data_IF_906300027139
#
_entry.id   IF_906300027139
#
_cell.length_a   1.000
_cell.length_b   1.000
_cell.length_c   1.000
_cell.angle_alpha   90.00
_cell.angle_beta   90.00
_cell.angle_gamma   90.00
#
_symmetry.space_group_name_H-M   'P 1'
#
loop_
_entity.id
_entity.type
_entity.pdbx_description
1 polymer ?
#
# COMPACT_ATOMS: atom_id res chain seq x y z
N UNK A 1 -45.16 14.55 -21.35
CA UNK A 1 -45.49 13.08 -22.01
C UNK A 1 -44.78 12.15 -21.36
N UNK A 2 -45.14 11.03 -20.86
CA UNK A 2 -44.08 10.25 -20.13
C UNK A 2 -44.53 8.61 -20.95
N UNK A 3 -43.48 7.88 -21.49
CA UNK A 3 -43.76 6.49 -21.86
C UNK A 3 -42.13 5.95 -21.91
N UNK A 4 -41.50 4.86 -21.58
CA UNK A 4 -42.69 4.11 -20.52
C UNK A 4 -41.29 2.74 -20.55
N UNK A 5 -41.07 2.41 -19.59
CA UNK A 5 -39.96 1.03 -18.99
C UNK A 5 -40.57 -0.44 -18.98
N UNK A 6 -39.30 -1.20 -19.93
CA UNK A 6 -39.96 -2.84 -20.17
C UNK A 6 -40.72 -3.53 -20.80
N UNK A 7 -40.62 -5.01 -21.50
CA UNK A 7 -39.81 -5.14 -22.19
C UNK A 7 -40.44 -6.08 -23.91
N UNK A 8 -40.23 -6.33 -24.43
CA UNK A 8 -40.62 -7.49 -25.83
C UNK A 8 -39.90 -8.54 -24.95
N UNK A 9 -41.08 -10.16 -24.58
CA UNK A 9 -40.71 -11.18 -24.65
C UNK A 9 -40.90 -12.13 -25.82
N UNK A 10 -39.47 -12.53 -26.04
CA UNK A 10 -39.47 -13.56 -27.46
C UNK A 10 -39.89 -14.79 -26.63
N UNK A 11 -40.86 -15.53 -27.95
CA UNK A 11 -41.36 -16.98 -27.31
C UNK A 11 -40.55 -17.80 -27.26
N UNK A 12 -40.48 -18.48 -25.80
CA UNK A 12 -39.82 -20.12 -25.93
C UNK A 12 -40.12 -21.28 -27.04
N UNK A 13 -39.50 -21.39 -27.65
CA UNK A 13 -39.56 -22.86 -28.27
C UNK A 13 -39.07 -24.33 -27.68
N UNK A 14 -39.66 -25.36 -27.05
CA UNK A 14 -39.24 -26.35 -26.79
C UNK A 14 -38.92 -27.81 -27.47
N UNK A 15 -37.37 -28.08 -26.73
CA UNK A 15 -37.67 -29.50 -28.29
C UNK A 15 -36.38 -29.74 -27.87
N UNK A 16 -35.69 -31.02 -27.47
CA UNK A 16 -34.93 -31.79 -27.26
C UNK A 16 -33.96 -32.36 -26.21
N UNK A 17 -34.22 -32.98 -25.09
CA UNK A 17 -33.56 -33.58 -24.04
C UNK A 17 -32.30 -34.84 -24.51
N UNK A 18 -30.85 -34.26 -24.04
CA UNK A 18 -30.20 -35.21 -24.56
C UNK A 18 -28.84 -34.86 -23.88
N UNK A 19 -28.82 -35.52 -22.57
CA UNK A 19 -27.46 -36.13 -22.28
C UNK A 19 -26.21 -35.29 -21.79
N UNK A 20 -26.36 -34.76 -20.43
CA UNK A 20 -25.04 -34.92 -19.45
C UNK A 20 -23.59 -35.94 -19.15
N UNK A 21 -22.51 -35.11 -20.14
CA UNK A 21 -21.57 -35.12 -19.60
C UNK A 21 -20.41 -34.17 -19.88
N UNK A 22 -20.01 -33.06 -19.17
CA UNK A 22 -19.46 -32.74 -17.86
C UNK A 22 -19.67 -32.33 -16.37
N UNK A 23 -19.42 -32.63 -15.64
CA UNK A 23 -19.47 -32.52 -14.26
C UNK A 23 -17.99 -32.07 -13.88
N UNK A 24 -17.66 -31.20 -14.82
CA UNK A 24 -16.42 -30.19 -14.25
C UNK A 24 -16.94 -29.42 -12.71
N UNK A 25 -16.55 -30.38 -11.60
CA UNK A 25 -16.32 -29.85 -10.64
C UNK A 25 -16.98 -28.39 -10.12
N UNK A 26 -18.07 -28.00 -10.35
CA UNK A 26 -18.66 -26.47 -9.26
C UNK A 26 -18.59 -26.81 -7.72
N UNK A 27 -17.09 -26.87 -7.17
CA UNK A 27 -17.34 -26.51 -5.95
C UNK A 27 -18.41 -25.43 -5.71
N UNK A 28 -19.14 -25.34 -4.93
CA UNK A 28 -19.76 -24.26 -4.27
C UNK A 28 -19.03 -24.19 -3.23
N UNK A 29 -18.06 -22.66 -3.55
CA UNK A 29 -17.34 -22.36 -2.22
C UNK A 29 -19.01 -22.01 -1.27
N UNK A 30 -19.08 -22.30 -0.51
CA UNK A 30 -19.77 -22.20 0.63
C UNK A 30 -19.23 -20.75 1.87
N UNK A 31 -18.59 -19.83 0.79
CA UNK A 31 -19.07 -18.73 1.31
C UNK A 31 -20.26 -18.16 1.14
N UNK A 32 -21.24 -18.26 1.68
CA UNK A 32 -22.45 -17.42 1.86
C UNK A 32 -22.27 -15.97 1.38
N UNK A 33 -22.97 -15.86 0.14
CA UNK A 33 -22.43 -14.28 -0.08
C UNK A 33 -23.34 -13.47 1.35
N UNK A 34 -22.17 -13.13 2.20
CA UNK A 34 -22.39 -12.16 3.16
C UNK A 34 -23.31 -10.85 2.53
N UNK A 35 -24.23 -10.28 2.51
CA UNK A 35 -24.52 -9.07 1.74
C UNK A 35 -23.50 -7.91 2.08
N UNK A 36 -22.90 -7.73 1.49
CA UNK A 36 -21.86 -6.31 1.38
C UNK A 36 -23.04 -4.65 1.50
N UNK A 37 -23.08 -5.12 2.93
CA UNK A 37 -24.20 -3.70 3.62
C UNK A 37 -22.75 -2.85 2.94
N UNK A 38 -23.02 -2.23 2.87
CA UNK A 38 -22.56 -0.28 2.50
C UNK A 38 -22.31 -0.18 4.35
N UNK A 39 -21.51 -0.62 4.51
CA UNK A 39 -20.95 0.20 6.27
C UNK A 39 -20.43 1.07 6.14
N UNK A 40 -20.86 2.33 5.55
CA UNK A 40 -20.64 3.62 6.14
C UNK A 40 -20.40 4.20 7.04
N UNK A 41 -19.53 4.74 7.91
CA UNK A 41 -19.23 5.73 8.69
C UNK A 41 -19.90 5.10 9.70
N UNK A 42 -18.75 4.57 10.65
CA UNK A 42 -18.84 4.26 12.04
C UNK A 42 -18.97 2.88 12.68
N UNK A 43 -18.35 1.87 11.66
CA UNK A 43 -18.50 0.55 11.47
C UNK A 43 -17.39 0.58 13.31
N UNK A 44 -17.67 0.12 14.53
CA UNK A 44 -16.86 0.46 15.56
C UNK A 44 -15.32 -0.76 15.32
N UNK A 45 -15.20 -1.79 14.48
CA UNK A 45 -14.56 -2.73 13.51
C UNK A 45 -13.28 -1.78 13.67
N UNK A 46 -13.63 -0.53 12.71
CA UNK A 46 -12.12 0.56 12.04
C UNK A 46 -11.60 1.07 13.40
N UNK A 47 -12.63 1.75 14.49
CA UNK A 47 -12.19 2.29 15.11
C UNK A 47 -11.04 1.68 16.12
N UNK A 48 -11.17 0.14 16.47
CA UNK A 48 -10.17 -0.63 17.18
C UNK A 48 -9.24 -0.80 16.18
N UNK A 49 -9.15 -1.17 14.88
CA UNK A 49 -7.98 -1.26 14.30
C UNK A 49 -6.94 -0.25 13.82
N UNK A 50 -7.99 0.98 14.25
CA UNK A 50 -6.59 2.08 14.03
C UNK A 50 -6.40 2.14 15.33
N UNK A 51 -6.76 1.68 16.53
CA UNK A 51 -6.02 1.67 17.86
C UNK A 51 -5.15 0.97 17.61
N UNK A 52 -5.12 -0.09 17.27
CA UNK A 52 -4.33 -1.55 17.55
C UNK A 52 -3.03 -1.21 16.63
N UNK A 53 -3.64 -0.25 15.12
CA UNK A 53 -2.45 0.26 14.50
C UNK A 53 -1.47 1.11 15.31
N UNK A 54 -1.95 2.06 15.53
CA UNK A 54 -1.63 3.09 16.87
C UNK A 54 -0.39 2.43 17.83
N UNK A 55 -1.22 1.88 18.68
CA UNK A 55 -0.06 0.82 19.20
C UNK A 55 0.96 -0.19 19.49
N UNK A 56 0.62 -0.87 17.86
CA UNK A 56 2.01 -1.27 16.91
C UNK A 56 2.99 -0.24 16.53
N UNK A 57 2.73 0.94 16.38
CA UNK A 57 3.98 1.47 15.92
C UNK A 57 4.48 1.96 17.05
N UNK A 58 3.81 2.40 18.50
CA UNK A 58 4.12 3.11 19.31
C UNK A 58 4.98 1.93 20.06
N UNK A 59 4.69 0.51 19.88
CA UNK A 59 5.55 -0.46 20.42
C UNK A 59 7.05 -0.32 19.34
N UNK A 60 6.54 -0.19 17.90
CA UNK A 60 8.08 -0.61 17.08
C UNK A 60 8.93 1.04 18.01
N UNK A 61 8.06 2.15 17.89
CA UNK A 61 9.33 3.30 18.18
C UNK A 61 9.58 3.11 19.67
N UNK A 62 8.95 2.54 20.68
CA UNK A 62 9.40 2.40 21.98
C UNK A 62 10.92 0.98 22.35
N UNK A 63 10.62 -0.24 21.23
CA UNK A 63 11.37 -0.98 20.53
C UNK A 63 12.61 -0.58 20.02
N UNK A 64 12.54 -0.01 19.25
CA UNK A 64 13.83 0.83 18.31
C UNK A 64 14.14 1.50 19.15
N UNK A 65 13.70 2.45 19.73
CA UNK A 65 14.57 3.82 21.04
C UNK A 65 15.48 2.65 21.84
N UNK A 66 14.29 1.87 22.49
CA UNK A 66 15.31 0.96 23.31
C UNK A 66 16.21 -0.39 22.36
N UNK A 67 16.71 -0.15 21.70
CA UNK A 67 17.98 -1.18 21.66
C UNK A 67 19.04 -0.62 21.26
N UNK A 68 19.86 -1.63 21.89
CA UNK A 68 21.78 -1.18 22.02
C UNK A 68 21.92 -1.03 20.41
N UNK A 69 22.72 -0.17 20.36
CA UNK A 69 23.57 0.45 18.85
C UNK A 69 24.43 -0.92 18.55
N UNK A 70 23.94 -1.88 17.61
CA UNK A 70 24.88 -2.77 17.20
C UNK A 70 24.95 -2.35 15.75
N UNK A 71 26.65 -2.37 15.26
CA UNK A 71 26.98 -1.87 13.80
C UNK A 71 26.53 -2.76 13.08
N UNK A 72 26.27 -2.94 11.71
CA UNK A 72 26.81 -4.15 11.10
C UNK A 72 27.37 -3.88 9.71
N UNK A 73 26.87 -2.14 9.56
CA UNK A 73 28.01 -2.18 8.33
C UNK A 73 27.98 -0.30 8.46
N UNK A 74 28.85 0.33 8.03
CA UNK A 74 29.00 1.61 7.67
C UNK A 74 28.55 2.43 6.28
N UNK A 75 27.55 3.18 6.90
CA UNK A 75 26.48 3.75 5.76
C UNK A 75 27.97 4.57 4.34
N UNK A 76 27.43 4.78 3.48
CA UNK A 76 28.41 5.36 2.44
C UNK A 76 28.94 6.84 2.73
N UNK A 77 29.28 7.75 2.37
CA UNK A 77 29.43 8.80 2.92
C UNK A 77 28.79 9.58 1.46
N UNK A 78 27.97 10.86 2.05
CA UNK A 78 27.29 11.53 0.73
C UNK A 78 25.91 10.89 0.37
N UNK A 79 25.67 9.75 0.98
CA UNK A 79 24.69 8.88 0.39
C UNK A 79 22.86 9.89 1.20
N UNK A 80 23.15 10.62 1.76
CA UNK A 80 22.19 11.23 2.02
C UNK A 80 21.03 11.97 1.29
N UNK A 81 22.02 12.52 0.15
CA UNK A 81 20.76 13.37 -0.85
C UNK A 81 20.12 12.39 -1.61
N UNK A 82 20.57 10.58 -1.87
CA UNK A 82 19.65 10.01 -2.46
C UNK A 82 18.87 9.43 -1.58
N UNK A 83 19.12 9.37 -0.37
CA UNK A 83 18.27 8.62 0.63
C UNK A 83 16.64 9.70 0.73
N UNK A 84 16.99 11.01 0.60
CA UNK A 84 16.22 12.38 0.95
C UNK A 84 15.23 12.43 -0.55
N UNK A 85 16.15 12.19 -1.84
CA UNK A 85 15.18 11.60 -2.76
C UNK A 85 14.52 10.55 -2.58
N UNK A 86 14.92 9.20 -2.54
CA UNK A 86 14.27 8.12 -2.57
C UNK A 86 13.28 8.22 -1.46
N UNK A 87 13.30 8.74 -0.42
CA UNK A 87 12.03 9.18 0.60
C UNK A 87 10.81 9.98 -0.11
N UNK A 88 11.18 11.04 -0.22
CA UNK A 88 10.13 11.55 -1.76
C UNK A 88 9.22 11.14 -2.77
N UNK A 89 9.95 10.27 -3.45
CA UNK A 89 9.45 9.07 -4.29
C UNK A 89 8.80 8.38 -3.53
N UNK A 90 8.97 7.81 -2.37
CA UNK A 90 8.16 6.74 -1.40
C UNK A 90 6.98 7.41 -0.88
N UNK A 91 7.12 8.96 -0.81
CA UNK A 91 6.15 9.67 -0.15
C UNK A 91 5.03 9.82 -1.64
N UNK A 92 5.18 9.88 -2.56
CA UNK A 92 4.49 10.60 -3.68
C UNK A 92 4.10 8.91 -4.06
N UNK A 93 4.61 7.69 -4.59
CA UNK A 93 4.16 6.43 -4.30
C UNK A 93 3.11 5.90 -3.50
N UNK A 94 3.42 6.10 -2.30
CA UNK A 94 1.93 6.18 -0.86
C UNK A 94 1.42 6.76 -0.69
N UNK A 95 0.99 8.19 -1.37
CA UNK A 95 -0.26 8.97 -1.57
C UNK A 95 -0.80 9.05 -2.83
N UNK A 96 -0.25 8.21 -3.60
CA UNK A 96 -0.83 7.31 -5.07
C UNK A 96 -1.80 6.31 -4.89
N UNK A 97 -1.54 5.38 -4.16
CA UNK A 97 -2.52 4.53 -3.36
C UNK A 97 -3.75 4.78 -2.36
N UNK A 98 -3.73 6.34 -2.19
CA UNK A 98 -4.62 6.92 -0.90
C UNK A 98 -5.52 7.36 -2.53
N UNK A 99 -4.86 8.62 -3.04
CA UNK A 99 -5.67 9.54 -3.80
C UNK A 99 -6.21 9.10 -4.60
N UNK A 100 -5.65 8.25 -5.60
CA UNK A 100 -5.92 7.67 -6.44
C UNK A 100 -6.54 8.37 -7.84
N UNK A 101 -5.28 9.34 -7.92
CA UNK A 101 -5.74 10.00 -9.04
C UNK A 101 -5.02 9.24 -10.59
N UNK A 102 -4.39 9.70 -12.00
CA UNK A 102 -3.51 9.09 -12.90
C UNK A 102 -1.98 7.96 -12.69
N UNK A 103 -1.48 8.66 -11.42
CA UNK A 103 -0.56 7.82 -11.14
C UNK A 103 -0.82 6.39 -10.97
N UNK A 104 -1.51 6.45 -9.79
CA UNK A 104 -2.15 5.11 -9.35
C UNK A 104 -2.64 4.00 -10.70
N UNK A 105 -2.78 4.38 -11.61
CA UNK A 105 -3.26 3.30 -12.81
C UNK A 105 -2.24 3.00 -13.59
N UNK A 106 -1.46 3.74 -13.39
CA UNK A 106 0.71 3.39 -14.24
C UNK A 106 1.10 1.92 -13.37
N UNK A 107 1.01 2.01 -12.14
CA UNK A 107 1.69 1.19 -11.22
C UNK A 107 0.68 0.25 -10.18
N UNK A 108 0.78 -1.17 -10.60
CA UNK A 108 -0.01 -2.52 -9.90
C UNK A 108 0.23 -2.11 -8.49
N UNK A 109 1.15 -1.86 -7.85
CA UNK A 109 1.33 -1.64 -6.28
C UNK A 109 1.96 -0.84 -5.82
N UNK A 110 1.33 0.39 -6.12
CA UNK A 110 2.34 1.92 -5.93
C UNK A 110 2.44 1.87 -4.18
N UNK A 111 1.70 1.27 -2.97
CA UNK A 111 2.44 1.46 -1.85
C UNK A 111 3.32 0.07 -0.97
N UNK A 112 3.10 -0.95 -2.07
CA UNK A 112 4.02 -1.61 -1.69
C UNK A 112 5.74 -1.20 -1.64
N UNK A 113 5.73 -1.09 -3.26
CA UNK A 113 6.83 -0.51 -3.83
C UNK A 113 7.15 1.16 -3.17
N UNK A 114 6.36 2.10 -2.75
CA UNK A 114 6.74 3.32 -1.67
C UNK A 114 7.13 2.37 -0.53
N UNK A 115 6.87 1.32 0.04
CA UNK A 115 7.96 0.49 1.31
C UNK A 115 8.54 -0.22 1.35
N UNK A 116 8.85 -0.59 -0.21
CA UNK A 116 10.25 -1.12 -0.72
C UNK A 116 11.54 0.13 -0.51
N UNK A 117 10.87 1.06 -0.94
CA UNK A 117 11.76 2.00 -1.66
C UNK A 117 11.89 2.96 -0.05
N UNK A 118 11.06 3.36 0.84
CA UNK A 118 11.39 3.64 2.51
C UNK A 118 12.05 2.90 2.96
N UNK A 119 11.97 1.41 2.49
CA UNK A 119 13.08 0.50 3.69
C UNK A 119 14.27 0.45 2.94
N UNK A 120 14.67 0.20 1.80
CA UNK A 120 15.74 0.76 0.92
C UNK A 120 16.46 2.07 1.44
N UNK A 121 16.04 2.69 1.25
CA UNK A 121 16.64 4.41 2.05
C UNK A 121 17.10 4.15 3.40
N UNK A 122 16.01 4.02 4.01
CA UNK A 122 16.49 3.71 5.58
C UNK A 122 17.74 2.93 5.93
N UNK A 123 17.95 1.57 4.77
CA UNK A 123 18.90 0.74 5.17
C UNK A 123 20.24 1.35 4.50
N UNK A 124 19.87 2.30 3.71
CA UNK A 124 21.08 3.12 2.89
C UNK A 124 21.97 3.64 3.98
N UNK A 125 21.34 4.74 4.93
CA UNK A 125 21.80 5.54 5.93
C UNK A 125 22.02 5.00 7.14
N UNK A 126 21.03 3.61 7.66
CA UNK A 126 21.66 3.30 8.88
C UNK A 126 22.06 1.77 8.89
N UNK A 127 22.92 1.42 9.24
CA UNK A 127 23.94 0.68 9.60
C UNK A 127 23.85 -0.40 10.68
N UNK A 128 22.97 -0.12 11.27
CA UNK A 128 22.84 -1.14 12.45
C UNK A 128 21.79 -2.11 12.97
N UNK A 129 21.61 -2.62 13.65
CA UNK A 129 20.89 -4.51 13.58
C UNK A 129 19.51 -3.67 13.75
N UNK A 130 19.08 -2.78 14.83
CA UNK A 130 17.54 -2.83 15.14
C UNK A 130 16.80 -2.25 13.34
N UNK A 131 18.14 -1.57 13.12
CA UNK A 131 17.22 -0.74 11.39
C UNK A 131 17.23 -2.10 10.47
N UNK A 132 18.05 -2.76 10.63
CA UNK A 132 18.08 -3.85 9.26
C UNK A 132 17.11 -4.96 9.94
N UNK A 133 16.76 -4.99 10.92
CA UNK A 133 15.33 -6.22 11.35
C UNK A 133 14.00 -5.13 11.24
N UNK A 134 14.13 -3.41 11.38
CA UNK A 134 13.36 -3.08 10.90
C UNK A 134 12.87 -3.21 9.43
N UNK A 135 13.63 -2.41 8.86
CA UNK A 135 13.09 -1.91 7.80
C UNK A 135 13.32 -2.92 6.43
N UNK A 136 14.35 -3.86 6.99
CA UNK A 136 14.16 -5.01 6.31
C UNK A 136 13.10 -6.24 6.51
N UNK A 137 12.61 -6.31 7.39
CA UNK A 137 11.31 -7.10 7.74
C UNK A 137 10.61 -6.37 6.84
N UNK A 138 9.84 -5.21 6.81
CA UNK A 138 8.96 -4.07 6.25
C UNK A 138 9.21 -4.72 4.81
N UNK A 139 10.46 -4.79 4.18
CA UNK A 139 11.06 -4.96 2.71
C UNK A 139 10.63 -6.29 2.40
N UNK A 140 11.13 -7.13 2.80
CA UNK A 140 11.05 -8.73 2.71
C UNK A 140 9.49 -8.74 2.80
N UNK A 141 8.29 -7.94 3.76
CA UNK A 141 6.87 -8.02 3.88
C UNK A 141 6.33 -8.20 2.42
N UNK A 142 6.97 -6.82 2.14
CA UNK A 142 6.13 -5.70 1.21
C UNK A 142 6.50 -7.13 -0.61
N UNK A 143 7.73 -7.46 -0.86
CA UNK A 143 8.38 -8.12 -1.80
C UNK A 143 7.25 -9.43 -1.74
N UNK A 144 6.98 -10.00 -0.47
CA UNK A 144 6.67 -11.29 -0.58
C UNK A 144 4.67 -10.96 -0.84
N UNK A 145 4.48 -9.73 0.22
CA UNK A 145 2.92 -9.05 -0.60
C UNK A 145 2.91 -9.52 -1.90
N UNK A 146 3.41 -8.49 -2.57
CA UNK A 146 3.48 -8.45 -3.85
C UNK A 146 3.59 -9.51 -4.66
N UNK A 147 4.06 -10.44 -4.44
CA UNK A 147 4.32 -12.25 -5.27
C UNK A 147 3.09 -12.76 -5.39
N UNK A 148 2.51 -12.99 -3.56
CA UNK A 148 1.46 -13.44 -3.41
C UNK A 148 -0.15 -12.80 -3.85
N UNK A 149 0.11 -11.67 -3.98
CA UNK A 149 -1.17 -11.01 -4.51
C UNK A 149 -0.91 -11.35 -6.09
N UNK A 150 0.04 -11.14 -6.66
CA UNK A 150 0.09 -11.51 -8.33
C UNK A 150 -0.29 -12.91 -8.49
N UNK A 151 0.28 -13.99 -7.61
CA UNK A 151 0.13 -15.29 -7.98
C UNK A 151 -1.58 -15.48 -7.91
N UNK A 152 -2.09 -14.62 -6.74
CA UNK A 152 -3.72 -14.88 -6.74
C UNK A 152 -4.41 -14.29 -8.01
N UNK A 153 -4.00 -13.05 -8.33
CA UNK A 153 -5.08 -12.14 -9.06
C UNK A 153 -4.35 -12.22 -10.60
N UNK A 154 -3.59 -13.00 -10.79
CA UNK A 154 -3.01 -13.23 -12.21
C UNK A 154 -2.65 -11.69 -13.01
N UNK A 155 -3.34 -11.63 -13.94
CA UNK A 155 -2.71 -10.71 -14.95
C UNK A 155 -3.93 -9.22 -14.60
N UNK A 156 -2.86 -8.29 -14.60
CA UNK A 156 -3.02 -7.05 -14.31
C UNK A 156 -3.76 -6.32 -15.17
N UNK A 157 -5.19 -5.86 -14.63
CA UNK A 157 -5.78 -4.86 -15.77
C UNK A 157 -5.80 -3.44 -14.99
N UNK A 158 -5.77 -2.59 -15.52
CA UNK A 158 -5.39 -0.55 -14.95
C UNK A 158 -6.81 -0.39 -14.32
N UNK A 159 -6.91 0.39 -13.47
CA UNK A 159 -8.22 0.66 -13.37
C UNK A 159 -8.21 1.92 -14.12
N UNK A 160 -9.51 2.43 -14.13
CA UNK A 160 -9.84 4.22 -14.77
C UNK A 160 -8.93 4.85 -14.21
N UNK A 161 -8.59 6.08 -14.74
CA UNK A 161 -7.51 7.31 -14.52
C UNK A 161 -8.71 7.97 -13.50
N UNK A 162 -8.24 8.56 -12.57
CA UNK A 162 -8.64 9.45 -11.37
C UNK A 162 -8.53 10.77 -12.07
N UNK A 163 -9.03 11.92 -11.73
CA UNK A 163 -8.71 13.24 -12.20
C UNK A 163 -7.27 13.94 -12.02
N UNK A 164 -6.52 14.39 -13.36
CA UNK A 164 -5.17 14.84 -12.51
C UNK A 164 -5.53 15.73 -11.46
N UNK A 165 -6.26 16.59 -10.86
CA UNK A 165 -6.16 17.63 -9.69
C UNK A 165 -5.47 16.77 -8.51
N UNK A 166 -6.18 15.19 -8.48
CA UNK A 166 -5.92 14.25 -7.26
C UNK A 166 -4.05 14.12 -7.27
N UNK A 167 -3.34 14.10 -8.25
CA UNK A 167 -2.46 13.58 -8.36
C UNK A 167 -1.54 15.28 -8.26
N UNK A 168 -1.94 16.40 -8.54
CA UNK A 168 -1.36 17.26 -7.82
C UNK A 168 -1.43 17.78 -6.90
N UNK A 169 -3.03 17.28 -6.28
CA UNK A 169 -3.23 17.53 -4.53
C UNK A 169 -1.96 16.29 -3.78
N UNK A 170 -1.77 15.29 -4.55
CA UNK A 170 -0.81 14.37 -4.14
C UNK A 170 0.37 15.17 -3.57
N UNK A 171 1.18 15.67 -4.66
CA UNK A 171 2.77 16.71 -4.96
C UNK A 171 2.35 17.59 -3.83
N UNK A 172 1.81 18.11 -3.46
CA UNK A 172 1.19 19.12 -2.29
C UNK A 172 1.26 18.69 -0.90
N UNK A 173 0.77 17.45 -0.58
CA UNK A 173 0.90 16.47 0.26
C UNK A 173 1.83 16.02 0.68
N UNK A 174 2.34 15.36 -0.28
CA UNK A 174 4.01 15.08 -0.33
C UNK A 174 5.09 15.64 0.34
N UNK A 175 5.03 17.28 -0.40
CA UNK A 175 5.98 17.75 0.34
C UNK A 175 5.67 18.36 1.50
N UNK A 176 4.24 18.51 1.91
CA UNK A 176 3.95 19.01 3.55
C UNK A 176 3.99 17.55 4.54
N UNK A 177 4.16 16.40 4.00
CA UNK A 177 4.14 15.16 5.09
C UNK A 177 5.78 15.30 5.12
N UNK A 178 6.83 15.33 3.74
CA UNK A 178 8.12 15.45 3.49
C UNK A 178 8.50 16.14 5.04
N UNK A 179 7.98 17.13 4.85
CA UNK A 179 8.49 18.40 5.88
C UNK A 179 8.25 18.24 7.40
N UNK A 180 7.56 17.58 7.95
CA UNK A 180 6.66 17.61 9.11
C UNK A 180 7.67 16.16 9.51
N UNK A 181 7.68 15.02 8.05
CA UNK A 181 8.64 14.05 8.79
C UNK A 181 9.70 14.46 8.75
N UNK A 182 10.61 15.30 7.98
CA UNK A 182 12.09 16.12 8.25
C UNK A 182 12.21 16.48 9.67
N UNK A 183 10.89 17.32 10.04
CA UNK A 183 11.21 18.38 11.32
C UNK A 183 11.13 17.21 12.78
N UNK A 184 10.09 16.00 12.19
CA UNK A 184 10.32 15.10 13.73
C UNK A 184 11.62 14.24 13.78
N UNK A 185 11.85 14.02 12.71
CA UNK A 185 13.10 13.71 12.53
C UNK A 185 14.75 14.20 13.19
N UNK A 186 14.93 15.46 12.89
CA UNK A 186 15.93 16.61 13.27
C UNK A 186 15.17 16.38 14.76
N UNK A 187 13.81 17.03 15.23
CA UNK A 187 13.53 17.01 16.48
C UNK A 187 13.98 15.75 17.71
N UNK A 188 14.09 14.59 16.74
CA UNK A 188 14.52 13.22 17.70
C UNK A 188 16.25 12.90 17.61
N UNK A 189 16.92 13.87 17.20
CA UNK A 189 18.29 14.16 17.12
C UNK A 189 18.58 13.58 15.79
N UNK A 190 17.97 12.89 14.63
CA UNK A 190 18.70 12.15 13.50
C UNK A 190 18.41 13.60 12.17
N UNK A 191 19.55 14.30 12.33
CA UNK A 191 18.82 15.24 11.11
C UNK A 191 19.17 14.66 9.33
N UNK A 192 18.49 14.41 8.98
CA UNK A 192 18.34 14.04 7.47
C UNK A 192 19.48 14.62 6.65
N UNK A 193 19.56 15.59 6.68
CA UNK A 193 19.78 16.56 5.82
C UNK A 193 21.69 16.88 5.95
N UNK A 194 22.29 16.20 6.85
CA UNK A 194 23.68 16.13 6.95
C UNK A 194 24.37 15.67 5.71
N UNK A 195 24.23 14.74 4.87
CA UNK A 195 24.84 14.45 3.95
C UNK A 195 25.74 13.11 4.15
N UNK A 196 26.45 13.13 5.22
CA UNK A 196 26.88 11.87 5.75
C UNK A 196 26.58 11.22 7.17
N UNK A 197 26.14 10.23 7.44
CA UNK A 197 25.74 9.94 8.68
C UNK A 197 27.03 8.55 8.76
N UNK A 198 27.21 8.94 10.14
CA UNK A 198 28.93 8.13 10.96
C UNK A 198 28.81 8.72 12.06
#
# INVERSE_FOLDING_TARGET
>A
MKRLWYPVAEPVADGAVDDWSFAVHRRPSLRAARPRSARADGDPGKGLLTLVMLAGLALIVIGFRGAPLVPLYQPLPHVGYLNNLLMLLALVLFGASVLKGVLWTRIRHPQFLATILWATAHLLVNGDLASVLLFGSLGLWSLGSILLINAREGRWSPPPPGPLRRDLALLGIAVTLYGAITSTHIWLGHNPFLGSFG
#
